data_IF_419059772143
#
_entry.id   IF_419059772143
#
_cell.length_a   1.000
_cell.length_b   1.000
_cell.length_c   1.000
_cell.angle_alpha   90.00
_cell.angle_beta   90.00
_cell.angle_gamma   90.00
#
_symmetry.space_group_name_H-M   'P 1'
#
loop_
_entity.id
_entity.type
_entity.pdbx_description
1 polymer ?
#
# COMPACT_ATOMS: atom_id res chain seq x y z
N UNK A 1 13.25 34.58 26.76
CA UNK A 1 12.55 33.32 27.24
C UNK A 1 11.24 33.90 26.40
N UNK A 2 10.72 34.98 25.77
CA UNK A 2 9.72 35.60 24.56
C UNK A 2 10.18 35.03 23.31
N UNK A 3 11.39 34.44 22.69
CA UNK A 3 11.40 33.61 21.81
C UNK A 3 10.92 32.40 21.62
N UNK A 4 11.00 31.46 22.18
CA UNK A 4 10.53 30.68 22.37
C UNK A 4 8.50 29.60 22.33
N UNK A 5 8.42 30.97 22.73
CA UNK A 5 6.72 31.11 23.31
C UNK A 5 5.87 31.85 22.04
N UNK A 6 6.51 32.51 20.97
CA UNK A 6 6.31 33.58 20.18
C UNK A 6 6.73 32.23 18.87
N UNK A 7 7.30 31.14 18.80
CA UNK A 7 7.85 29.89 17.97
C UNK A 7 6.76 28.97 18.28
N UNK A 8 5.98 28.57 19.22
CA UNK A 8 5.07 27.83 19.23
C UNK A 8 3.97 27.99 19.12
N UNK A 9 3.53 29.43 19.40
CA UNK A 9 2.02 30.14 18.75
C UNK A 9 2.33 29.91 17.20
N UNK A 10 3.32 30.16 16.61
CA UNK A 10 3.49 30.57 14.83
C UNK A 10 3.85 28.61 14.62
N UNK A 11 3.29 27.94 15.03
CA UNK A 11 3.61 26.74 14.97
C UNK A 11 2.38 25.94 14.79
N UNK A 12 1.86 26.56 16.32
CA UNK A 12 0.40 25.50 16.00
C UNK A 12 -0.31 26.25 15.31
N UNK A 13 -0.41 27.86 14.64
CA UNK A 13 -1.21 28.38 13.30
C UNK A 13 -1.00 27.64 12.29
N UNK A 14 -0.20 27.53 11.67
CA UNK A 14 0.69 26.98 10.96
C UNK A 14 -0.27 25.33 10.49
N UNK A 15 -0.08 24.60 11.90
CA UNK A 15 -0.63 23.08 12.06
C UNK A 15 -2.06 23.69 11.98
N UNK A 16 -2.76 24.38 12.46
CA UNK A 16 -4.49 24.51 12.25
C UNK A 16 -4.56 24.65 10.79
N UNK A 17 -3.88 25.49 10.35
CA UNK A 17 -4.07 25.99 9.09
C UNK A 17 -3.81 24.96 7.74
N UNK A 18 -2.90 24.33 7.93
CA UNK A 18 -2.46 22.83 7.33
C UNK A 18 -3.39 21.89 7.31
N UNK A 19 -4.23 21.57 8.77
CA UNK A 19 -5.31 20.51 9.21
C UNK A 19 -6.90 21.12 8.52
N UNK A 20 -6.98 22.42 8.21
CA UNK A 20 -8.07 22.93 7.80
C UNK A 20 -7.77 22.77 6.00
N UNK A 21 -6.65 22.80 5.11
CA UNK A 21 -6.65 23.25 4.25
C UNK A 21 -6.68 21.57 3.57
N UNK A 22 -6.19 20.14 4.35
CA UNK A 22 -5.85 19.31 3.91
C UNK A 22 -7.32 18.31 4.42
N UNK A 23 -8.52 18.84 5.26
CA UNK A 23 -9.30 17.91 5.80
C UNK A 23 -10.50 17.62 4.79
N UNK A 24 -10.72 18.11 3.95
CA UNK A 24 -11.65 17.68 2.42
C UNK A 24 -10.97 16.43 2.05
N UNK A 25 -9.91 16.60 1.49
CA UNK A 25 -9.33 15.92 1.22
C UNK A 25 -8.86 14.18 1.73
N UNK A 26 -8.66 14.35 2.94
CA UNK A 26 -8.27 13.75 4.39
C UNK A 26 -9.61 12.66 4.44
N UNK A 27 -11.01 13.66 4.49
CA UNK A 27 -12.07 12.68 4.53
C UNK A 27 -12.72 12.30 3.17
N UNK A 28 -12.76 12.58 1.94
CA UNK A 28 -12.65 12.00 1.03
C UNK A 28 -12.05 10.43 0.89
N UNK A 29 -10.71 10.20 1.15
CA UNK A 29 -9.96 9.56 1.12
C UNK A 29 -10.13 8.71 2.55
N UNK A 30 -10.87 8.75 3.55
CA UNK A 30 -11.50 7.64 4.24
C UNK A 30 -12.92 7.09 3.90
N UNK A 31 -13.60 8.37 3.10
CA UNK A 31 -14.93 7.90 2.81
C UNK A 31 -14.45 6.40 1.62
N UNK A 32 -13.49 6.52 0.92
CA UNK A 32 -12.78 5.62 -0.10
C UNK A 32 -12.45 4.09 0.97
N UNK A 33 -11.60 4.50 1.57
CA UNK A 33 -11.36 3.53 2.04
C UNK A 33 -12.85 2.56 3.22
N UNK A 34 -13.73 3.52 3.59
CA UNK A 34 -14.73 3.00 4.24
C UNK A 34 -15.79 2.07 3.36
N UNK A 35 -15.71 2.39 2.30
CA UNK A 35 -16.51 2.04 1.02
C UNK A 35 -16.18 0.75 0.98
N UNK A 36 -14.81 0.55 0.32
CA UNK A 36 -14.15 -0.09 -0.18
C UNK A 36 -13.61 -1.13 1.33
N UNK A 37 -13.35 -1.13 2.63
CA UNK A 37 -13.27 -2.35 3.71
C UNK A 37 -14.82 -2.29 3.65
N UNK A 38 -15.81 -1.48 3.62
CA UNK A 38 -16.85 -2.03 4.25
C UNK A 38 -17.39 -2.34 5.28
N UNK A 39 -18.38 -3.22 6.01
CA UNK A 39 -18.67 -3.50 7.58
C UNK A 39 -17.67 -5.02 7.56
N UNK A 40 -17.24 -5.28 6.88
CA UNK A 40 -16.16 -7.12 6.78
C UNK A 40 -15.54 -6.77 8.33
N UNK A 41 -15.81 -7.94 8.69
CA UNK A 41 -15.19 -8.01 10.25
C UNK A 41 -13.80 -8.57 10.29
N UNK A 42 -12.81 -8.24 10.72
CA UNK A 42 -11.41 -8.71 10.99
C UNK A 42 -11.71 -9.70 10.86
N UNK A 43 -10.85 -10.39 9.41
CA UNK A 43 -10.56 -11.90 8.80
C UNK A 43 -9.60 -12.10 9.63
N UNK A 44 -8.83 -13.23 9.55
CA UNK A 44 -7.95 -13.71 9.91
C UNK A 44 -6.66 -13.36 9.14
N UNK A 45 -5.84 -12.56 9.66
CA UNK A 45 -5.25 -12.14 9.02
C UNK A 45 -3.32 -12.65 9.15
N UNK A 46 -1.73 -12.19 8.79
CA UNK A 46 -0.82 -12.42 9.32
C UNK A 46 -0.78 -10.94 10.51
N UNK A 47 0.14 -11.48 11.39
CA UNK A 47 0.40 -10.20 12.28
C UNK A 47 1.08 -9.14 11.28
N UNK A 48 2.08 -9.11 10.46
CA UNK A 48 3.00 -8.21 10.11
C UNK A 48 1.89 -7.98 8.77
N UNK A 49 1.10 -8.44 8.40
CA UNK A 49 -0.13 -7.92 7.07
C UNK A 49 -0.94 -6.76 7.99
N UNK A 50 -1.59 -7.00 9.06
CA UNK A 50 -2.46 -6.12 9.79
C UNK A 50 -1.51 -4.90 10.03
N UNK A 51 -0.45 -4.88 10.67
CA UNK A 51 0.26 -3.96 10.99
C UNK A 51 1.09 -2.70 9.63
N UNK A 52 0.84 -3.88 8.45
CA UNK A 52 1.55 -2.76 7.34
C UNK A 52 -0.17 -2.60 6.77
N UNK A 53 -1.17 -3.14 7.02
CA UNK A 53 -2.22 -2.92 6.79
C UNK A 53 -2.97 -1.39 7.18
N UNK A 54 -3.36 -1.15 8.26
CA UNK A 54 -2.66 -0.01 9.52
C UNK A 54 -2.12 1.33 8.81
N UNK A 55 -0.64 1.23 8.36
CA UNK A 55 0.26 2.04 8.31
C UNK A 55 -0.26 2.83 6.61
N UNK A 56 -0.57 1.29 5.67
CA UNK A 56 -0.98 1.45 4.45
C UNK A 56 -2.66 2.67 4.12
N UNK A 57 -2.90 2.60 5.48
CA UNK A 57 -4.08 3.40 5.76
C UNK A 57 -3.52 4.74 6.00
N UNK A 58 -3.10 4.94 6.74
CA UNK A 58 -2.32 5.97 7.69
C UNK A 58 -1.97 6.92 6.70
N UNK A 59 -1.01 6.28 5.94
CA UNK A 59 -0.35 7.15 4.63
C UNK A 59 -0.88 7.61 3.52
N UNK A 60 -2.21 6.60 3.14
CA UNK A 60 -3.17 6.53 2.33
C UNK A 60 -3.75 8.31 2.89
N UNK A 61 -4.50 8.00 3.85
CA UNK A 61 -5.19 9.39 4.04
C UNK A 61 -4.99 10.65 3.97
N UNK A 62 -3.24 10.34 4.82
CA UNK A 62 -2.10 11.61 4.60
C UNK A 62 -1.38 12.33 3.60
N UNK A 63 -1.90 11.65 2.37
CA UNK A 63 -1.47 11.50 1.28
C UNK A 63 0.04 11.26 0.80
N UNK A 64 0.57 10.26 1.60
CA UNK A 64 1.63 10.06 1.46
C UNK A 64 1.50 8.51 0.29
N UNK A 65 1.55 9.13 -1.04
CA UNK A 65 1.03 7.73 -1.56
C UNK A 65 2.25 6.81 -1.94
N UNK A 66 3.30 7.23 -1.98
CA UNK A 66 3.87 5.92 -2.48
C UNK A 66 4.71 5.37 -1.07
N UNK A 67 4.14 5.89 0.06
CA UNK A 67 4.70 4.93 0.86
C UNK A 67 3.50 4.65 1.36
N UNK A 68 1.96 4.65 1.03
CA UNK A 68 0.95 3.64 1.59
C UNK A 68 1.42 2.88 0.05
N UNK A 69 1.40 2.97 -1.54
CA UNK A 69 2.06 2.13 -2.06
C UNK A 69 2.87 0.83 -2.00
N UNK A 70 4.14 0.93 -1.03
CA UNK A 70 5.03 0.42 -0.40
C UNK A 70 4.11 -0.48 0.64
N UNK A 71 3.61 -0.05 1.14
CA UNK A 71 2.90 -0.59 2.46
C UNK A 71 1.73 -1.70 2.25
N UNK A 72 0.99 -1.38 0.96
CA UNK A 72 0.04 -2.27 0.09
C UNK A 72 0.84 -3.99 -0.45
N UNK A 73 2.43 -3.84 -1.01
CA UNK A 73 3.10 -4.44 -1.43
C UNK A 73 3.19 -5.30 -0.50
N UNK A 74 3.92 -4.91 0.85
CA UNK A 74 4.29 -5.77 2.19
C UNK A 74 2.90 -6.25 2.92
N UNK A 75 2.04 -5.94 2.34
CA UNK A 75 0.62 -6.71 2.69
C UNK A 75 0.66 -7.70 1.89
N UNK A 76 0.74 -7.93 0.82
CA UNK A 76 0.21 -8.14 -0.36
C UNK A 76 1.52 -9.60 -0.25
N UNK A 77 2.18 -9.28 0.19
CA UNK A 77 3.58 -10.58 0.44
C UNK A 77 3.32 -11.22 1.24
N UNK A 78 2.97 -10.75 2.28
CA UNK A 78 2.39 -11.65 4.00
C UNK A 78 1.79 -12.49 3.46
N UNK A 79 0.15 -12.19 2.68
CA UNK A 79 -0.67 -12.39 2.38
C UNK A 79 -0.54 -13.92 1.25
N UNK A 80 0.81 -13.46 0.58
CA UNK A 80 0.61 -14.25 -0.17
C UNK A 80 1.61 -15.69 0.52
N UNK A 81 2.63 -15.31 1.58
CA UNK A 81 3.34 -15.97 2.20
C UNK A 81 2.49 -16.87 2.79
N UNK A 82 1.41 -16.66 3.48
CA UNK A 82 0.26 -17.41 4.20
C UNK A 82 -0.12 -18.55 3.93
N UNK A 83 -0.73 -19.14 2.91
CA UNK A 83 -0.62 -20.42 2.46
C UNK A 83 0.31 -21.49 2.54
N UNK A 84 1.22 -20.69 2.26
CA UNK A 84 3.01 -22.08 1.94
C UNK A 84 3.44 -21.72 3.72
N UNK A 85 2.83 -20.75 4.65
CA UNK A 85 3.25 -21.16 6.15
C UNK A 85 2.58 -22.25 6.59
N UNK A 86 1.04 -22.44 6.49
CA UNK A 86 0.61 -23.79 6.82
C UNK A 86 0.42 -24.93 5.95
N UNK A 87 1.53 -24.78 4.59
CA UNK A 87 1.70 -26.00 4.15
C UNK A 87 3.02 -26.69 4.47
N UNK A 88 3.68 -25.66 5.15
CA UNK A 88 4.95 -26.24 5.88
C UNK A 88 6.41 -25.87 4.84
N UNK A 89 6.00 -25.60 3.85
CA UNK A 89 7.00 -24.59 2.53
C UNK A 89 7.95 -23.55 2.96
N UNK A 90 8.88 -24.10 3.72
CA UNK A 90 9.91 -22.99 4.64
C UNK A 90 10.38 -22.55 3.40
N UNK A 91 11.10 -22.74 2.43
CA UNK A 91 11.90 -22.49 1.21
C UNK A 91 11.00 -21.06 0.30
N UNK A 92 9.72 -21.28 0.20
CA UNK A 92 8.92 -20.38 -0.26
C UNK A 92 8.65 -19.46 0.44
N UNK A 93 8.58 -19.77 1.74
CA UNK A 93 8.34 -18.28 2.88
C UNK A 93 9.34 -17.86 3.12
N UNK A 94 10.63 -18.49 3.26
CA UNK A 94 11.78 -17.69 3.76
C UNK A 94 12.80 -16.76 2.39
N UNK A 95 12.86 -17.85 1.14
CA UNK A 95 13.70 -17.42 0.25
C UNK A 95 13.19 -16.84 -0.70
N UNK A 96 11.97 -16.43 -1.13
CA UNK A 96 11.09 -16.11 -1.87
C UNK A 96 10.99 -14.62 -2.05
N UNK A 97 11.50 -13.94 -3.07
CA UNK A 97 11.23 -12.34 -3.65
C UNK A 97 9.50 -12.29 -3.98
N UNK A 98 9.06 -11.11 -3.60
CA UNK A 98 7.82 -10.56 -4.02
C UNK A 98 7.51 -11.11 -5.60
N UNK A 99 8.30 -11.00 -6.10
CA UNK A 99 8.21 -11.58 -7.66
C UNK A 99 8.02 -12.75 -7.81
N UNK A 100 8.87 -13.88 -7.19
CA UNK A 100 8.60 -15.18 -7.18
C UNK A 100 7.50 -15.83 -6.29
N UNK A 101 7.29 -15.11 -5.32
CA UNK A 101 6.13 -15.17 -4.41
C UNK A 101 4.82 -15.11 -5.75
N UNK A 102 4.63 -14.05 -6.66
CA UNK A 102 3.85 -13.62 -7.47
C UNK A 102 3.37 -14.57 -8.40
N UNK A 103 4.37 -15.49 -8.74
CA UNK A 103 4.33 -16.05 -10.10
C UNK A 103 4.07 -17.73 -9.45
N UNK A 104 4.73 -18.05 -8.27
CA UNK A 104 4.26 -19.00 -7.37
C UNK A 104 2.66 -19.49 -6.83
N UNK A 105 2.10 -18.21 -6.49
CA UNK A 105 0.76 -18.23 -6.04
C UNK A 105 -0.08 -18.28 -7.24
N UNK A 106 0.42 -17.50 -8.30
CA UNK A 106 -0.41 -18.05 -9.80
C UNK A 106 -0.11 -19.55 -10.38
N UNK A 107 0.93 -19.81 -10.22
CA UNK A 107 1.14 -21.50 -10.50
C UNK A 107 0.33 -22.50 -9.84
N UNK A 108 0.16 -22.03 -8.67
CA UNK A 108 -0.78 -22.59 -7.87
C UNK A 108 -2.08 -22.42 -7.16
N UNK A 109 -2.67 -21.82 -8.19
CA UNK A 109 -4.26 -21.00 -8.42
C UNK A 109 -4.47 -20.18 -6.76
N UNK A 110 -3.95 -19.95 -6.47
CA UNK A 110 -4.42 -18.62 -4.79
C UNK A 110 -4.71 -17.77 -5.38
N UNK A 111 -4.10 -17.37 -6.45
CA UNK A 111 -4.55 -15.73 -7.21
C UNK A 111 -4.61 -16.09 -8.98
N UNK A 112 -5.45 -15.31 -9.18
CA UNK A 112 -5.67 -15.41 -10.77
C UNK A 112 -4.53 -14.62 -11.58
N UNK A 113 -4.47 -14.55 -12.61
CA UNK A 113 -3.26 -13.65 -13.62
C UNK A 113 -3.75 -12.62 -13.68
N UNK A 114 -4.94 -12.12 -14.00
CA UNK A 114 -5.10 -10.58 -13.93
C UNK A 114 -4.61 -10.24 -12.42
N UNK A 115 -5.05 -10.99 -11.37
CA UNK A 115 -4.24 -10.60 -10.01
C UNK A 115 -3.00 -10.15 -9.98
N UNK A 116 -2.26 -11.46 -10.69
CA UNK A 116 -0.65 -11.58 -10.53
C UNK A 116 0.02 -10.43 -11.59
N UNK A 117 -1.00 -10.17 -12.64
CA UNK A 117 -0.38 -8.82 -13.33
C UNK A 117 -0.79 -7.30 -12.44
N UNK A 118 -1.71 -7.47 -12.00
CA UNK A 118 -1.72 -6.16 -10.98
C UNK A 118 -0.61 -5.63 -10.32
N UNK A 119 -0.16 -7.09 -9.55
CA UNK A 119 0.81 -7.21 -8.89
C UNK A 119 2.05 -6.74 -8.75
N UNK A 120 2.38 -7.57 -10.63
CA UNK A 120 3.61 -7.20 -10.99
C UNK A 120 3.70 -5.52 -11.58
N UNK A 121 2.67 -5.02 -12.12
CA UNK A 121 2.96 -3.54 -12.25
C UNK A 121 2.53 -2.78 -10.86
N UNK A 122 2.62 -2.99 -9.79
CA UNK A 122 2.41 -2.58 -8.34
C UNK A 122 3.57 -2.56 -7.84
N UNK A 123 4.26 -3.63 -8.06
CA UNK A 123 6.45 -4.05 -8.02
C UNK A 123 7.02 -3.65 -8.71
N UNK A 124 6.84 -3.07 -9.83
CA UNK A 124 7.36 -2.31 -10.72
C UNK A 124 7.73 -0.99 -10.25
N UNK A 125 6.60 -0.10 -9.51
CA UNK A 125 6.54 1.01 -9.12
C UNK A 125 7.53 1.42 -8.25
N UNK A 126 8.35 0.15 -6.89
CA UNK A 126 8.81 0.61 -5.89
C UNK A 126 10.57 0.22 -6.53
N UNK A 127 10.55 -0.73 -7.93
CA UNK A 127 11.54 -1.09 -8.47
C UNK A 127 12.18 0.85 -8.95
N UNK A 128 11.54 1.55 -9.66
CA UNK A 128 11.75 2.59 -10.21
C UNK A 128 11.84 3.77 -8.88
N UNK A 129 11.35 3.16 -7.77
CA UNK A 129 12.26 4.15 -6.87
C UNK A 129 13.49 3.69 -6.04
N UNK A 130 13.56 2.51 -6.29
CA UNK A 130 14.68 1.55 -5.50
C UNK A 130 15.83 2.22 -6.65
N UNK A 131 16.01 1.69 -7.52
CA UNK A 131 16.61 1.83 -8.92
C UNK A 131 16.81 3.35 -9.70
N UNK A 132 17.66 4.48 -9.20
CA UNK A 132 17.73 5.58 -9.64
C UNK A 132 18.19 5.67 -11.22
N UNK A 133 18.71 4.68 -11.79
CA UNK A 133 19.58 4.69 -12.86
C UNK A 133 18.55 4.92 -14.01
N UNK A 134 17.21 3.71 -13.71
CA UNK A 134 15.84 3.90 -15.01
C UNK A 134 15.59 5.34 -15.43
N UNK A 135 15.71 6.26 -14.37
CA UNK A 135 15.18 7.79 -14.44
C UNK A 135 15.91 8.47 -15.98
N UNK A 136 16.61 7.73 -16.43
CA UNK A 136 16.83 8.05 -17.80
C UNK A 136 16.30 7.45 -19.10
N UNK A 137 15.12 6.17 -18.98
CA UNK A 137 14.20 6.30 -19.76
C UNK A 137 13.57 7.81 -19.54
N UNK A 138 13.09 8.43 -20.61
CA UNK A 138 12.26 9.53 -21.40
C UNK A 138 10.54 9.39 -20.47
N UNK A 139 10.35 8.50 -20.37
CA UNK A 139 8.95 8.15 -19.68
C UNK A 139 8.87 9.04 -18.19
N UNK A 140 9.88 8.84 -17.51
CA UNK A 140 10.05 9.61 -16.17
C UNK A 140 10.50 10.95 -15.54
N UNK A 141 10.98 12.02 -16.76
CA UNK A 141 11.90 13.02 -16.15
C UNK A 141 11.00 13.92 -15.27
N UNK A 142 10.66 12.95 -14.01
CA UNK A 142 10.38 13.82 -13.02
C UNK A 142 10.63 15.40 -12.53
N UNK A 143 11.84 15.65 -13.05
CA UNK A 143 12.03 17.03 -13.42
C UNK A 143 11.52 18.10 -13.76
N UNK A 144 10.60 17.81 -14.88
CA UNK A 144 9.94 18.82 -15.86
C UNK A 144 8.29 17.68 -15.14
N UNK A 145 7.63 16.90 -14.66
CA UNK A 145 6.09 16.84 -14.12
C UNK A 145 5.93 18.00 -13.10
N UNK A 146 5.09 18.76 -13.52
CA UNK A 146 4.30 19.80 -12.16
C UNK A 146 4.22 19.00 -10.79
N UNK A 147 4.47 19.13 -10.22
CA UNK A 147 4.65 18.34 -8.19
C UNK A 147 3.18 18.21 -8.76
N UNK A 148 2.38 19.01 -8.45
CA UNK A 148 0.68 18.48 -8.18
C UNK A 148 0.37 17.24 -9.53
N UNK A 149 1.02 17.46 -10.73
CA UNK A 149 0.90 16.15 -11.99
C UNK A 149 1.15 14.44 -11.11
N UNK A 150 2.31 14.88 -10.59
CA UNK A 150 2.72 13.55 -10.25
C UNK A 150 2.44 13.29 -8.58
N UNK A 151 1.84 14.00 -7.94
CA UNK A 151 0.52 14.24 -6.23
C UNK A 151 -0.68 13.27 -7.33
N UNK A 152 -1.08 13.99 -8.24
CA UNK A 152 -2.63 13.23 -8.79
C UNK A 152 -2.32 11.90 -9.40
N UNK A 153 -1.09 11.13 -10.14
CA UNK A 153 -1.00 9.76 -10.41
C UNK A 153 -0.30 9.13 -9.11
N UNK A 154 0.05 9.42 -8.48
CA UNK A 154 0.47 9.03 -7.10
C UNK A 154 -0.58 8.50 -6.43
N UNK A 155 -1.66 9.43 -6.21
CA UNK A 155 -2.66 9.37 -5.44
C UNK A 155 -3.96 8.03 -6.61
N UNK A 156 -4.03 8.05 -7.56
CA UNK A 156 -4.29 7.21 -8.35
C UNK A 156 -3.92 6.06 -8.37
N UNK A 157 -2.69 5.67 -8.14
CA UNK A 157 -1.79 4.67 -8.50
C UNK A 157 -1.92 3.97 -7.24
N UNK A 158 -2.21 4.39 -5.55
CA UNK A 158 -2.37 4.60 -4.40
C UNK A 158 -3.68 3.55 -4.13
N UNK A 159 -4.71 4.27 -4.54
CA UNK A 159 -5.81 4.09 -4.54
C UNK A 159 -5.91 2.19 -5.33
N UNK A 160 -5.77 2.26 -6.65
CA UNK A 160 -5.81 1.16 -7.56
C UNK A 160 -4.77 -0.10 -6.47
N UNK A 161 -3.40 0.64 -6.14
CA UNK A 161 -2.96 -0.70 -4.72
C UNK A 161 -3.68 -0.95 -3.69
N UNK A 162 -4.42 -0.22 -2.88
CA UNK A 162 -5.16 -0.13 -1.99
C UNK A 162 -6.53 -1.09 -2.25
N UNK A 163 -6.92 -1.24 -3.48
CA UNK A 163 -8.14 -1.88 -4.23
C UNK A 163 -7.45 -3.05 -3.94
N UNK A 164 -6.57 -3.47 -4.87
CA UNK A 164 -5.90 -5.20 -4.90
C UNK A 164 -5.44 -5.42 -3.63
N UNK A 165 -4.89 -4.74 -2.59
CA UNK A 165 -4.61 -5.09 -1.19
C UNK A 165 -5.79 -5.77 -0.27
N UNK A 166 -6.93 -4.87 -0.54
CA UNK A 166 -8.21 -5.36 0.23
C UNK A 166 -8.43 -6.85 -0.19
N UNK A 167 -8.63 -6.62 -1.85
CA UNK A 167 -9.36 -7.57 -2.66
C UNK A 167 -8.38 -9.13 -1.92
N UNK A 168 -7.23 -8.96 -2.23
CA UNK A 168 -6.43 -10.51 -1.90
C UNK A 168 -6.40 -10.81 -0.62
N UNK A 169 -6.52 -9.63 0.68
CA UNK A 169 -6.63 -9.94 1.90
C UNK A 169 -8.07 -10.54 1.85
N UNK A 170 -9.07 -10.13 1.49
CA UNK A 170 -10.14 -10.93 1.06
C UNK A 170 -10.22 -11.94 0.74
N UNK A 171 -9.68 -12.45 -0.24
CA UNK A 171 -9.39 -13.55 -1.01
C UNK A 171 -8.70 -14.78 0.07
N UNK A 172 -7.47 -14.38 0.02
CA UNK A 172 -6.46 -15.13 1.06
C UNK A 172 -6.89 -15.85 2.25
N UNK A 173 -7.65 -14.54 2.95
CA UNK A 173 -8.42 -15.14 4.32
C UNK A 173 -9.44 -16.12 4.45
N UNK A 174 -9.82 -16.53 3.40
CA UNK A 174 -10.63 -17.48 3.04
C UNK A 174 -10.29 -19.03 3.40
N UNK A 175 -9.01 -19.13 2.98
CA UNK A 175 -8.37 -20.51 3.29
C UNK A 175 -8.34 -21.52 4.45
N UNK A 176 -8.63 -20.30 5.45
CA UNK A 176 -9.01 -21.18 6.93
C UNK A 176 -10.27 -21.50 7.42
N UNK A 177 -11.34 -21.13 6.23
CA UNK A 177 -12.82 -21.61 6.76
C UNK A 177 -13.08 -23.30 6.23
N UNK A 178 -12.47 -23.51 5.25
CA UNK A 178 -12.29 -24.78 5.26
C UNK A 178 -11.20 -26.18 5.21
N UNK A 179 -10.53 -25.70 6.20
CA UNK A 179 -9.94 -26.33 6.85
C UNK A 179 -10.02 -27.03 8.12
N UNK A 180 -10.96 -26.54 8.74
CA UNK A 180 -11.57 -27.26 10.16
C UNK A 180 -12.35 -28.37 9.95
#
# INVERSE_FOLDING_TARGET
>A
MDDALTDVSKIRKALKKFDKETFDERYERIAFLDKLIGKSEYRPTPFFAAEYFEEAKSCFINGDFIVSIIMCQLVCEEMLKDPYRFTGEVKVVDSYGFADLIEKAQDDSFISADDACKLHKMRKFRNLMEHTKDFSHKKYSLRFISQHKLLLESEKQAKESVKLMIKLMNQLSFLYEHSS
#
